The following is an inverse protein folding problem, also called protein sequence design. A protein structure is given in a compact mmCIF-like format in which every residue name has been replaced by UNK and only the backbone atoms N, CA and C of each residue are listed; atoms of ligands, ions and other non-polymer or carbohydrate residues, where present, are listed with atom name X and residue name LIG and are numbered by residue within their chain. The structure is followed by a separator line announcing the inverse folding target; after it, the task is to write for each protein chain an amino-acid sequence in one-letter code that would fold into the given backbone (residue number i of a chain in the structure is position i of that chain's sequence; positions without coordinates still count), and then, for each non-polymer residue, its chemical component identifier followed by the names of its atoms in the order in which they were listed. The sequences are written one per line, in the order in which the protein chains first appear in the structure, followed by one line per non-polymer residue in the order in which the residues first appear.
data_IF_347211600947
#
_entry.id   IF_347211600947
#
_cell.length_a   1.000
_cell.length_b   1.000
_cell.length_c   1.000
_cell.angle_alpha   90.00
_cell.angle_beta   90.00
_cell.angle_gamma   90.00
#
_symmetry.space_group_name_H-M   'P 1'
#
loop_
_entity.id
_entity.type
_entity.pdbx_description
1 polymer ?
#
# COMPACT_ATOMS: atom_id res chain seq x y z
N UNK A 1 16.16 17.79 5.95
CA UNK A 1 15.16 18.42 6.32
C UNK A 1 13.92 17.67 6.23
N UNK A 2 13.12 17.18 7.31
CA UNK A 2 11.66 16.64 7.25
C UNK A 2 11.30 17.28 7.34
N UNK A 3 9.62 17.43 6.31
CA UNK A 3 8.44 18.05 5.98
C UNK A 3 7.46 17.55 6.71
N UNK A 4 7.16 17.83 7.92
CA UNK A 4 5.73 17.58 8.92
C UNK A 4 4.76 18.92 8.92
N UNK A 5 3.47 18.52 8.42
CA UNK A 5 2.36 19.07 8.43
C UNK A 5 1.62 19.20 9.44
N UNK A 6 1.22 20.19 9.94
CA UNK A 6 -0.15 20.61 11.25
C UNK A 6 -1.26 20.36 10.76
N UNK A 7 -2.20 20.02 11.18
CA UNK A 7 -3.82 19.47 11.37
C UNK A 7 -4.15 20.42 10.41
N UNK A 8 -3.63 22.35 10.54
CA UNK A 8 -4.58 23.23 10.16
C UNK A 8 -3.87 23.61 8.69
N UNK A 9 -2.85 22.63 7.66
CA UNK A 9 -2.45 22.73 6.79
C UNK A 9 -1.05 23.42 7.07
N UNK A 10 -0.72 23.99 7.97
CA UNK A 10 0.62 24.79 7.60
C UNK A 10 2.28 23.71 8.09
N UNK A 11 2.85 23.74 6.62
CA UNK A 11 4.26 23.21 6.73
C UNK A 11 4.99 23.61 8.17
N UNK A 12 5.51 22.59 8.75
CA UNK A 12 6.81 22.41 10.01
C UNK A 12 7.89 22.62 9.22
N UNK A 13 8.63 23.57 9.54
CA UNK A 13 10.56 23.04 9.62
C UNK A 13 10.47 22.88 10.93
N UNK A 14 11.30 21.33 10.47
CA UNK A 14 11.44 20.31 11.76
C UNK A 14 13.26 20.49 11.66
N UNK A 15 13.97 20.74 12.51
CA UNK A 15 15.29 20.79 12.99
C UNK A 15 15.65 19.10 12.76
N UNK A 16 16.35 18.90 12.03
CA UNK A 16 16.65 17.02 11.66
C UNK A 16 17.51 16.60 13.38
N UNK A 17 17.53 17.13 14.77
CA UNK A 17 18.57 16.78 15.47
C UNK A 17 17.24 16.76 17.34
N UNK A 18 16.00 17.04 17.04
CA UNK A 18 14.90 17.61 18.00
C UNK A 18 13.50 16.02 17.65
N UNK A 19 13.99 15.15 18.75
CA UNK A 19 12.79 13.80 18.66
C UNK A 19 11.90 14.72 19.98
N UNK A 20 11.26 15.70 19.32
CA UNK A 20 10.66 16.01 20.42
C UNK A 20 8.98 16.59 19.39
N UNK A 21 7.87 17.09 20.64
CA UNK A 21 6.74 17.84 20.13
C UNK A 21 7.13 19.14 19.38
N UNK A 22 6.52 19.77 18.27
CA UNK A 22 6.82 21.09 17.69
C UNK A 22 6.12 21.66 17.92
N UNK A 23 6.01 23.09 18.67
CA UNK A 23 3.97 23.87 18.37
C UNK A 23 4.53 24.67 17.48
N UNK A 24 2.96 24.30 16.51
CA UNK A 24 2.96 24.84 15.26
C UNK A 24 2.38 26.43 15.76
N UNK A 25 3.17 27.38 14.70
CA UNK A 25 2.88 28.46 14.80
C UNK A 25 2.24 29.54 14.78
N UNK A 26 0.31 28.63 12.87
CA UNK A 26 -0.38 28.58 13.19
C UNK A 26 -1.41 28.86 14.38
N UNK A 27 -1.42 27.75 15.13
CA UNK A 27 -2.64 26.98 15.51
C UNK A 27 -2.06 26.62 17.28
N UNK A 28 -0.99 27.80 17.49
CA UNK A 28 -0.14 26.98 18.98
C UNK A 28 -0.42 25.28 19.02
N UNK A 29 -0.73 24.82 18.26
CA UNK A 29 -0.93 23.03 18.69
C UNK A 29 0.19 21.92 19.14
N UNK A 30 0.50 21.41 19.99
CA UNK A 30 1.39 20.47 19.88
C UNK A 30 1.44 19.21 19.11
N UNK A 31 2.02 19.44 18.05
CA UNK A 31 2.19 18.16 16.84
C UNK A 31 3.34 17.27 17.16
N UNK A 32 3.08 16.43 17.97
CA UNK A 32 4.80 15.13 17.96
C UNK A 32 4.68 14.69 16.87
N UNK A 33 6.24 15.09 16.28
CA UNK A 33 6.46 14.70 14.96
C UNK A 33 7.48 13.38 15.33
N UNK A 34 6.59 12.41 14.69
CA UNK A 34 7.63 11.21 14.42
C UNK A 34 8.24 10.58 12.84
N UNK A 35 9.78 10.72 13.03
CA UNK A 35 10.77 10.93 12.64
C UNK A 35 10.12 9.65 11.43
N UNK A 36 9.93 9.85 10.31
CA UNK A 36 9.15 9.62 9.16
C UNK A 36 9.76 8.10 8.83
N UNK A 37 10.70 8.14 9.28
CA UNK A 37 12.44 7.40 8.77
C UNK A 37 12.63 6.19 9.95
N UNK A 38 11.61 5.07 10.77
CA UNK A 38 11.53 4.57 11.87
C UNK A 38 11.12 2.81 11.44
N UNK A 39 10.45 2.80 10.20
CA UNK A 39 10.17 1.50 9.49
C UNK A 39 11.84 0.90 8.78
N UNK A 40 12.67 1.54 8.93
CA UNK A 40 13.92 1.07 8.42
C UNK A 40 14.17 -0.14 9.33
N UNK A 41 14.71 -1.38 9.04
CA UNK A 41 15.61 -2.62 10.06
C UNK A 41 16.95 -1.49 11.07
N UNK A 42 16.62 -1.35 11.86
CA UNK A 42 17.53 -0.75 12.95
C UNK A 42 18.49 -2.35 13.26
N UNK A 43 19.35 -1.84 12.02
CA UNK A 43 20.47 -2.77 12.16
C UNK A 43 21.65 -2.45 12.78
N UNK A 44 21.03 -2.57 14.34
CA UNK A 44 21.86 -1.64 15.15
C UNK A 44 22.40 -3.60 16.45
N UNK A 45 22.05 -4.54 16.32
CA UNK A 45 21.26 -5.73 17.17
C UNK A 45 22.15 -7.08 16.92
N UNK A 46 22.21 -6.83 15.52
CA UNK A 46 21.92 -8.25 14.98
C UNK A 46 20.92 -9.10 14.58
N UNK A 47 19.85 -8.79 15.11
CA UNK A 47 18.61 -9.16 14.77
C UNK A 47 17.71 -8.57 13.23
N UNK A 48 16.67 -8.76 13.01
CA UNK A 48 15.65 -8.39 12.10
C UNK A 48 14.42 -8.59 13.28
N UNK A 49 13.74 -7.32 12.63
CA UNK A 49 12.55 -7.29 13.58
C UNK A 49 11.32 -6.70 12.13
N UNK A 50 9.92 -7.66 12.44
CA UNK A 50 9.23 -7.53 11.30
C UNK A 50 8.18 -7.91 11.96
N UNK A 51 6.92 -7.06 11.30
CA UNK A 51 5.88 -7.40 11.42
C UNK A 51 4.83 -8.69 10.78
N UNK A 52 4.53 -9.57 11.70
CA UNK A 52 3.57 -10.45 11.63
C UNK A 52 2.05 -9.98 10.95
N UNK A 53 1.48 -10.13 9.68
CA UNK A 53 0.18 -9.65 9.88
C UNK A 53 -1.18 -10.09 10.81
N UNK A 54 -0.89 -10.87 11.72
CA UNK A 54 -1.52 -11.09 13.27
C UNK A 54 -1.62 -9.82 13.73
N UNK A 55 -0.14 -8.92 13.71
CA UNK A 55 -0.27 -7.63 14.34
C UNK A 55 0.95 -8.00 15.56
N UNK A 56 1.51 -9.29 14.78
CA UNK A 56 3.04 -9.83 16.48
C UNK A 56 3.96 -8.76 15.80
N UNK A 57 5.01 -8.59 16.36
CA UNK A 57 6.42 -8.20 16.11
C UNK A 57 7.10 -9.37 16.51
N UNK A 58 7.80 -10.19 15.04
CA UNK A 58 8.95 -11.11 15.57
C UNK A 58 10.76 -10.55 15.71
N UNK A 59 11.10 -11.07 16.34
CA UNK A 59 12.44 -10.99 15.85
C UNK A 59 13.46 -12.06 15.76
N UNK A 60 14.15 -11.80 14.49
CA UNK A 60 14.34 -12.91 14.13
C UNK A 60 16.23 -12.65 14.20
N UNK A 61 17.45 -13.05 14.41
CA UNK A 61 19.14 -13.09 14.39
C UNK A 61 19.27 -13.67 12.72
N UNK A 62 19.88 -12.27 12.85
CA UNK A 62 20.92 -12.14 10.78
C UNK A 62 21.32 -13.59 10.67
N UNK A 63 22.06 -14.08 11.60
CA UNK A 63 22.88 -15.27 11.87
C UNK A 63 22.01 -16.53 11.05
N UNK A 64 20.82 -16.15 11.63
CA UNK A 64 19.79 -17.32 10.92
C UNK A 64 18.65 -16.91 10.06
N UNK A 65 19.20 -16.84 9.23
CA UNK A 65 18.12 -16.18 7.89
C UNK A 65 17.65 -17.17 7.29
N UNK A 66 16.56 -17.99 8.08
CA UNK A 66 15.60 -18.94 7.00
C UNK A 66 15.03 -17.52 6.29
N UNK A 67 14.53 -17.91 5.19
CA UNK A 67 13.67 -17.67 3.89
C UNK A 67 12.59 -16.97 4.70
N UNK A 68 11.87 -17.69 5.60
CA UNK A 68 10.59 -18.03 6.09
C UNK A 68 10.86 -18.09 7.79
N UNK A 69 9.96 -17.36 8.84
CA UNK A 69 9.70 -17.48 10.17
C UNK A 69 8.63 -18.23 10.44
N UNK A 70 8.23 -18.95 11.90
CA UNK A 70 6.58 -19.33 12.10
C UNK A 70 5.80 -18.82 13.16
N UNK A 71 5.25 -17.61 12.79
CA UNK A 71 4.69 -16.57 13.75
C UNK A 71 4.30 -17.67 15.29
N UNK A 72 4.44 -17.70 16.07
CA UNK A 72 4.27 -18.26 17.21
C UNK A 72 3.11 -18.01 18.13
N UNK A 73 2.35 -17.27 17.76
CA UNK A 73 1.12 -17.06 17.91
C UNK A 73 0.09 -17.21 17.35
N UNK A 74 0.20 -17.18 15.66
CA UNK A 74 -0.85 -17.62 14.91
C UNK A 74 -0.64 -18.68 14.22
N UNK A 75 1.41 -18.82 14.13
CA UNK A 75 1.44 -20.05 13.45
C UNK A 75 1.64 -20.39 11.95
N UNK A 76 1.03 -18.73 11.48
CA UNK A 76 1.25 -18.41 9.94
C UNK A 76 3.17 -18.59 9.81
N UNK A 77 3.11 -18.89 8.46
CA UNK A 77 4.64 -18.51 7.93
C UNK A 77 4.70 -17.06 7.11
N UNK A 78 6.14 -16.45 7.96
CA UNK A 78 6.02 -15.33 7.07
C UNK A 78 7.14 -15.13 7.13
N UNK A 79 7.21 -14.30 5.70
CA UNK A 79 8.61 -14.19 5.09
C UNK A 79 9.40 -13.19 5.67
N UNK A 80 10.51 -13.39 6.15
CA UNK A 80 11.64 -13.00 6.70
C UNK A 80 12.46 -11.82 5.52
N UNK A 81 11.97 -9.98 5.57
CA UNK A 81 12.98 -9.29 4.73
C UNK A 81 14.30 -9.66 4.87
N UNK A 82 14.96 -10.01 4.14
CA UNK A 82 16.49 -9.57 3.76
C UNK A 82 16.95 -8.76 3.43
N UNK A 83 18.21 -8.36 4.08
CA UNK A 83 18.21 -6.81 4.08
C UNK A 83 19.43 -6.37 3.33
N UNK A 84 19.97 -7.63 2.92
CA UNK A 84 21.22 -7.19 1.20
C UNK A 84 20.32 -7.33 0.34
N UNK A 85 18.95 -7.59 -0.04
CA UNK A 85 17.78 -7.73 -1.53
C UNK A 85 17.81 -6.35 -1.43
N UNK A 86 19.32 -5.27 -1.94
CA UNK A 86 18.60 -3.67 -2.37
C UNK A 86 17.47 -4.36 -3.58
N UNK A 87 16.11 -3.53 -3.61
CA UNK A 87 15.23 -3.65 -4.70
C UNK A 87 15.74 -2.91 -6.20
N UNK A 88 16.67 -2.14 -6.54
CA UNK A 88 17.71 -1.65 -7.38
C UNK A 88 18.56 -2.34 -7.58
N UNK A 89 19.00 -3.64 -7.48
CA UNK A 89 19.84 -4.73 -7.53
C UNK A 89 18.94 -5.57 -8.79
N UNK A 90 17.73 -5.65 -9.25
CA UNK A 90 16.78 -5.98 -9.92
C UNK A 90 17.47 -6.06 -11.42
N UNK A 91 18.13 -4.77 -11.56
CA UNK A 91 18.48 -4.08 -13.20
C UNK A 91 19.25 -3.73 -13.60
N UNK A 92 20.35 -4.53 -12.69
CA UNK A 92 21.75 -4.35 -13.03
C UNK A 92 22.72 -5.33 -13.63
N UNK A 93 22.56 -6.46 -14.02
CA UNK A 93 22.83 -7.79 -14.65
C UNK A 93 21.72 -7.54 -15.83
N UNK A 94 21.09 -7.19 -16.50
CA UNK A 94 21.25 -7.27 -17.99
C UNK A 94 22.13 -6.94 -18.98
N UNK A 95 22.81 -7.84 -19.16
CA UNK A 95 23.99 -7.53 -20.25
C UNK A 95 23.20 -7.01 -21.81
N UNK A 96 24.28 -6.17 -22.06
CA UNK A 96 23.68 -5.59 -23.58
C UNK A 96 23.26 -6.71 -24.35
N UNK A 97 23.68 -8.04 -24.43
CA UNK A 97 23.33 -8.95 -25.34
C UNK A 97 22.06 -9.65 -24.88
N UNK A 98 21.52 -9.63 -23.58
CA UNK A 98 20.39 -9.69 -23.21
C UNK A 98 19.15 -9.43 -23.58
N UNK A 99 20.09 -7.87 -23.17
CA UNK A 99 18.89 -6.57 -23.94
C UNK A 99 18.26 -6.77 -25.27
N UNK A 100 19.83 -7.26 -26.29
CA UNK A 100 19.28 -7.28 -27.42
C UNK A 100 18.16 -8.32 -27.91
N UNK A 101 18.58 -9.15 -27.39
CA UNK A 101 17.65 -10.53 -27.30
C UNK A 101 15.60 -10.42 -26.64
N UNK A 102 15.80 -9.43 -25.93
CA UNK A 102 14.69 -8.76 -25.53
C UNK A 102 13.77 -8.13 -26.54
N UNK A 103 14.80 -7.23 -27.33
CA UNK A 103 14.36 -6.05 -28.17
C UNK A 103 13.59 -7.24 -29.27
N UNK A 104 14.58 -8.08 -29.89
CA UNK A 104 14.46 -8.90 -31.15
C UNK A 104 12.94 -9.49 -30.51
N UNK A 105 12.68 -10.28 -29.30
CA UNK A 105 11.63 -10.95 -29.09
C UNK A 105 10.24 -9.83 -28.47
N UNK A 106 10.40 -8.33 -28.37
CA UNK A 106 9.69 -7.70 -28.54
C UNK A 106 9.20 -7.47 -29.72
N UNK A 107 9.85 -7.21 -31.13
CA UNK A 107 10.03 -6.71 -32.08
C UNK A 107 9.12 -8.13 -32.60
N UNK A 108 9.26 -9.19 -32.79
CA UNK A 108 8.66 -10.17 -33.18
C UNK A 108 7.23 -10.74 -32.34
N UNK A 109 7.19 -10.15 -31.64
CA UNK A 109 5.55 -10.42 -30.64
C UNK A 109 4.53 -9.30 -30.93
N UNK A 110 5.55 -7.80 -31.75
CA UNK A 110 4.69 -7.10 -32.09
C UNK A 110 3.95 -7.11 -33.87
N UNK A 111 4.94 -7.89 -34.33
CA UNK A 111 4.44 -8.36 -36.26
C UNK A 111 3.76 -9.83 -35.77
N UNK A 112 3.39 -10.34 -34.71
CA UNK A 112 2.78 -11.75 -34.61
C UNK A 112 1.46 -11.22 -34.38
N UNK A 113 1.11 -10.21 -34.33
CA UNK A 113 -0.01 -9.31 -34.05
C UNK A 113 -0.61 -9.78 -32.58
N UNK A 114 -0.18 -8.07 -31.69
CA UNK A 114 -1.38 -7.63 -30.77
C UNK A 114 -2.47 -7.94 -30.51
N UNK A 115 -3.16 -8.75 -29.67
CA UNK A 115 -3.79 -9.26 -28.77
C UNK A 115 -3.69 -8.35 -27.68
N UNK A 116 -3.78 -6.85 -27.40
CA UNK A 116 -3.45 -6.61 -26.41
C UNK A 116 -4.25 -6.86 -25.14
N UNK A 117 -3.74 -7.58 -24.15
CA UNK A 117 -4.45 -7.80 -23.04
C UNK A 117 -5.33 -7.02 -22.53
N UNK A 118 -6.44 -6.38 -22.16
CA UNK A 118 -7.02 -5.05 -22.73
C UNK A 118 -7.00 -4.72 -20.85
N UNK A 119 -6.12 -5.33 -20.29
CA UNK A 119 -5.63 -4.22 -18.92
C UNK A 119 -4.95 -3.24 -18.81
N UNK A 120 -4.06 -2.23 -19.96
CA UNK A 120 -4.09 -0.90 -19.63
C UNK A 120 -5.71 0.01 -18.33
N UNK A 121 -4.66 0.14 -17.23
CA UNK A 121 -5.60 1.29 -16.71
C UNK A 121 -5.90 2.57 -17.81
N UNK A 122 -7.02 3.00 -17.81
CA UNK A 122 -7.65 4.24 -19.08
C UNK A 122 -6.88 5.31 -18.49
N UNK A 123 -5.61 6.04 -19.41
CA UNK A 123 -5.33 7.17 -19.19
C UNK A 123 -6.37 8.66 -17.85
N UNK A 124 -5.79 9.22 -17.32
CA UNK A 124 -6.91 10.38 -16.72
C UNK A 124 -7.35 11.14 -17.92
N UNK A 125 -6.94 10.97 -19.19
CA UNK A 125 -7.80 12.04 -20.18
C UNK A 125 -9.14 11.24 -21.19
N UNK A 126 -9.13 9.74 -21.13
CA UNK A 126 -9.93 8.94 -22.01
C UNK A 126 -11.47 9.51 -21.86
N UNK A 127 -11.96 9.89 -22.62
CA UNK A 127 -13.48 10.26 -22.85
C UNK A 127 -14.17 8.73 -22.17
N UNK A 128 -15.13 9.08 -21.47
CA UNK A 128 -15.92 8.32 -20.78
C UNK A 128 -16.64 6.80 -21.88
N UNK A 129 -15.91 5.72 -21.87
CA UNK A 129 -16.27 4.60 -22.64
C UNK A 129 -17.28 3.94 -22.23
N UNK A 130 -19.00 4.39 -23.07
CA UNK A 130 -20.40 4.28 -23.04
C UNK A 130 -20.15 2.35 -22.73
N UNK A 131 -19.51 2.11 -21.65
CA UNK A 131 -19.50 0.47 -21.33
C UNK A 131 -21.33 0.43 -20.97
N UNK A 132 -22.00 -0.77 -21.34
CA UNK A 132 -23.44 -1.35 -20.73
C UNK A 132 -23.00 -1.76 -19.57
N UNK A 133 -23.17 -1.12 -18.56
CA UNK A 133 -23.05 -2.12 -17.03
C UNK A 133 -24.51 -2.45 -17.26
N UNK A 134 -24.27 -3.89 -17.60
CA UNK A 134 -25.90 -4.97 -17.11
C UNK A 134 -25.71 -4.32 -15.35
N UNK A 135 -26.91 -4.19 -15.09
CA UNK A 135 -27.63 -3.61 -13.98
C UNK A 135 -27.62 -4.86 -12.89
N UNK A 136 -27.19 -5.75 -13.05
CA UNK A 136 -27.77 -7.33 -12.63
C UNK A 136 -26.04 -7.93 -12.20
N UNK A 137 -25.82 -8.22 -10.98
CA UNK A 137 -24.78 -9.07 -10.61
C UNK A 137 -23.82 -9.24 -10.45
N UNK A 138 -23.44 -8.18 -9.04
CA UNK A 138 -21.91 -8.85 -8.47
C UNK A 138 -22.55 -7.80 -7.17
N UNK A 139 -23.27 -8.28 -6.25
CA UNK A 139 -23.54 -7.68 -5.11
C UNK A 139 -22.13 -8.84 -4.12
N UNK A 140 -21.44 -7.78 -4.21
CA UNK A 140 -20.11 -8.07 -2.80
C UNK A 140 -20.57 -8.45 -1.73
N UNK A 141 -20.24 -9.74 -1.25
CA UNK A 141 -20.64 -10.13 0.03
C UNK A 141 -20.35 -9.38 1.22
N UNK A 142 -21.31 -8.72 1.75
CA UNK A 142 -20.72 -7.75 2.64
C UNK A 142 -21.13 -6.43 2.87
N UNK A 143 -22.80 -5.83 1.37
CA UNK A 143 -23.33 -5.09 1.45
C UNK A 143 -24.87 -5.18 1.54
N UNK A 144 -25.49 -3.95 1.76
CA UNK A 144 -27.12 -4.38 2.19
C UNK A 144 -27.33 -2.74 1.36
N UNK A 145 -29.02 -3.01 0.98
CA UNK A 145 -29.06 -1.88 -0.13
C UNK A 145 -29.89 -0.90 1.09
N UNK A 146 -29.75 0.36 0.79
CA UNK A 146 -30.37 1.14 1.87
C UNK A 146 -32.04 1.08 1.43
N UNK A 147 -32.64 1.22 2.30
CA UNK A 147 -34.25 1.06 1.88
C UNK A 147 -35.05 2.47 1.41
N UNK A 148 -34.31 3.65 1.58
CA UNK A 148 -34.87 4.83 1.36
C UNK A 148 -34.01 5.04 -0.27
N UNK A 149 -32.85 4.66 -0.47
CA UNK A 149 -32.43 5.63 -1.60
C UNK A 149 -31.77 3.99 -2.58
N UNK A 150 -31.65 2.84 -1.90
CA UNK A 150 -31.44 1.52 -2.85
C UNK A 150 -29.66 1.55 -2.91
N UNK A 151 -28.96 2.32 -2.32
CA UNK A 151 -27.66 2.16 -2.92
C UNK A 151 -27.19 1.23 -1.56
N UNK A 152 -25.95 0.69 -2.07
CA UNK A 152 -25.38 -0.48 -1.16
C UNK A 152 -24.90 0.35 -0.10
N UNK A 153 -24.90 -0.55 1.19
CA UNK A 153 -24.34 0.10 2.59
C UNK A 153 -23.82 -1.02 2.95
N UNK A 154 -22.68 -0.72 3.48
CA UNK A 154 -21.82 -2.10 4.35
C UNK A 154 -22.70 -2.25 5.88
N UNK A 155 -22.26 -3.74 5.48
CA UNK A 155 -22.98 -3.96 7.13
C UNK A 155 -22.66 -4.02 8.19
N UNK A 156 -21.86 -3.45 8.60
CA UNK A 156 -21.80 -2.54 9.94
C UNK A 156 -22.15 -0.83 9.70
N UNK A 157 -22.45 -0.81 8.93
CA UNK A 157 -22.89 0.75 8.91
C UNK A 157 -24.73 0.92 9.42
N UNK A 158 -24.88 2.10 10.87
CA UNK A 158 -26.53 1.94 10.89
C UNK A 158 -27.07 3.48 9.95
N UNK A 159 -26.36 3.97 8.98
CA UNK A 159 -26.70 4.80 8.30
C UNK A 159 -26.37 5.27 7.24
N UNK A 160 -26.90 5.43 6.06
CA UNK A 160 -26.49 5.39 4.70
C UNK A 160 -25.75 6.61 4.23
N UNK A 161 -24.66 6.57 4.06
CA UNK A 161 -23.97 8.04 3.40
C UNK A 161 -24.68 8.58 2.44
N UNK A 162 -25.27 8.30 1.62
CA UNK A 162 -26.02 8.60 0.53
C UNK A 162 -27.00 9.52 0.77
N UNK A 163 -27.75 9.33 1.83
CA UNK A 163 -29.47 9.94 2.11
C UNK A 163 -29.63 9.79 3.93
N UNK A 164 -28.74 9.92 4.69
CA UNK A 164 -28.79 10.38 5.65
C UNK A 164 -29.82 9.74 6.94
N UNK A 165 -30.41 8.45 5.99
CA UNK A 165 -31.49 7.37 6.66
C UNK A 165 -30.88 6.36 7.42
N UNK A 166 -31.35 5.86 8.66
CA UNK A 166 -31.02 4.93 9.30
C UNK A 166 -31.13 3.78 8.72
N UNK A 167 -30.59 2.73 8.68
CA UNK A 167 -30.57 1.13 7.80
C UNK A 167 -30.33 0.08 8.96
N UNK A 168 -31.75 -0.25 9.39
CA UNK A 168 -31.86 -1.30 10.62
C UNK A 168 -30.54 -2.81 9.90
N UNK A 169 -29.99 -2.80 11.30
CA UNK A 169 -29.44 -4.01 11.32
C UNK A 169 -30.53 -5.64 11.54
N UNK A 170 -30.37 -5.74 10.04
CA UNK A 170 -31.02 -7.38 10.07
C UNK A 170 -30.18 -8.72 10.87
#
# INVERSE_FOLDING_TARGET
MAKATCRCGQPLTVPDDREGRVVCPRCGSRVRIRPSGGSGPVVGDGFIRFACPCGRRLKVPVDSTPTHGKCPDCGRIVPVPTLGGSPEQRTDELLAEEGEYLDQWAAEHRRLGSRVPNNFPPGPDAPPSPHPQSPDERVEAGLRLCPNCSRPVHLGSDTCRNCGTSVPRR
#
